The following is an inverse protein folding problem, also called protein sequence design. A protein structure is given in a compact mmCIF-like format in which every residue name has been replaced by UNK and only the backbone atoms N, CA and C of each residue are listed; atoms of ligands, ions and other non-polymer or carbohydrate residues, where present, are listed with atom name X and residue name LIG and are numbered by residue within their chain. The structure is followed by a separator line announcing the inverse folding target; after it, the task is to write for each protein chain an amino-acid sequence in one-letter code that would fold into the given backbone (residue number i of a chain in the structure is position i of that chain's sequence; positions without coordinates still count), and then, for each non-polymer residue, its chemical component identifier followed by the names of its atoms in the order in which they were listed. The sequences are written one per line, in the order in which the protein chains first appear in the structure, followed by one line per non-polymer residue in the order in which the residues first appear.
data_IF_004219434727
#
_entry.id   IF_004219434727
#
_cell.length_a   1.000
_cell.length_b   1.000
_cell.length_c   1.000
_cell.angle_alpha   90.00
_cell.angle_beta   90.00
_cell.angle_gamma   90.00
#
_symmetry.space_group_name_H-M   'P 1'
#
loop_
_entity.id
_entity.type
_entity.pdbx_description
1 polymer ?
2 water ?
#
# COMPACT_ATOMS: atom_id res chain seq x y z
N UNK A 1 -2.57 -17.23 -9.13
CA UNK A 1 -1.43 -18.10 -9.62
C UNK A 1 -0.38 -18.38 -8.56
N UNK A 2 -0.21 -19.67 -8.30
CA UNK A 2 0.70 -20.12 -7.29
C UNK A 2 2.04 -20.43 -7.93
N UNK A 3 2.11 -20.33 -9.25
CA UNK A 3 3.29 -20.79 -9.95
C UNK A 3 4.54 -20.10 -9.40
N UNK A 4 5.56 -20.90 -9.16
CA UNK A 4 6.86 -20.39 -8.71
C UNK A 4 6.90 -19.92 -7.26
N UNK A 5 5.85 -20.20 -6.49
CA UNK A 5 5.81 -19.68 -5.12
C UNK A 5 7.01 -20.18 -4.29
N UNK A 6 7.47 -19.31 -3.39
CA UNK A 6 8.61 -19.58 -2.51
C UNK A 6 8.17 -19.99 -1.10
N UNK A 7 9.11 -20.57 -0.36
CA UNK A 7 8.79 -21.07 0.98
C UNK A 7 8.47 -19.91 1.92
N UNK A 8 7.32 -19.97 2.57
CA UNK A 8 6.96 -19.00 3.63
C UNK A 8 6.92 -17.55 3.17
N UNK A 9 6.67 -17.33 1.88
CA UNK A 9 6.47 -15.97 1.38
C UNK A 9 5.10 -15.96 0.68
N UNK A 10 4.22 -15.04 1.08
CA UNK A 10 2.87 -14.93 0.47
C UNK A 10 3.01 -14.96 -1.07
N UNK A 11 2.35 -15.94 -1.73
CA UNK A 11 2.52 -16.11 -3.16
C UNK A 11 1.94 -14.95 -4.00
N UNK A 12 1.06 -14.13 -3.39
CA UNK A 12 0.52 -12.96 -4.11
C UNK A 12 1.61 -11.93 -4.44
N UNK A 13 2.75 -12.02 -3.75
CA UNK A 13 3.85 -11.09 -4.01
C UNK A 13 4.64 -11.61 -5.20
N UNK A 14 4.40 -11.04 -6.38
CA UNK A 14 5.19 -11.46 -7.54
C UNK A 14 6.61 -10.90 -7.51
N UNK A 15 7.43 -11.33 -8.46
CA UNK A 15 8.85 -11.00 -8.44
C UNK A 15 9.09 -9.47 -8.45
N UNK A 16 8.37 -8.74 -9.30
CA UNK A 16 8.58 -7.28 -9.40
C UNK A 16 8.21 -6.61 -8.07
N UNK A 17 7.14 -7.09 -7.43
CA UNK A 17 6.73 -6.50 -6.11
C UNK A 17 7.75 -6.86 -5.01
N UNK A 18 8.19 -8.12 -4.96
CA UNK A 18 9.19 -8.52 -3.98
C UNK A 18 10.45 -7.67 -4.11
N UNK A 19 10.88 -7.47 -5.35
CA UNK A 19 12.06 -6.64 -5.62
C UNK A 19 11.87 -5.24 -5.00
N UNK A 20 10.74 -4.61 -5.32
CA UNK A 20 10.46 -3.26 -4.81
C UNK A 20 10.46 -3.24 -3.29
N UNK A 21 9.73 -4.19 -2.69
CA UNK A 21 9.65 -4.21 -1.24
C UNK A 21 11.04 -4.37 -0.61
N UNK A 22 11.89 -5.23 -1.19
CA UNK A 22 13.22 -5.45 -0.62
C UNK A 22 14.18 -4.25 -0.85
N UNK A 23 14.03 -3.59 -2.01
CA UNK A 23 14.95 -2.51 -2.40
C UNK A 23 14.67 -1.16 -1.71
N UNK A 24 13.44 -1.01 -1.23
CA UNK A 24 13.10 0.23 -0.51
C UNK A 24 13.90 0.44 0.78
N UNK A 25 14.26 1.69 1.05
CA UNK A 25 14.90 2.01 2.32
C UNK A 25 13.91 2.36 3.42
N UNK A 26 14.44 2.51 4.63
CA UNK A 26 13.64 2.91 5.78
C UNK A 26 13.07 4.27 5.47
N UNK A 27 11.76 4.42 5.57
CA UNK A 27 11.15 5.71 5.29
C UNK A 27 10.71 5.94 3.87
N UNK A 28 11.08 5.05 2.95
CA UNK A 28 10.55 5.09 1.59
C UNK A 28 9.05 4.77 1.67
N UNK A 29 8.30 5.23 0.69
CA UNK A 29 6.85 5.01 0.67
C UNK A 29 6.43 4.21 -0.56
N UNK A 30 5.28 3.56 -0.46
CA UNK A 30 4.63 2.96 -1.63
C UNK A 30 3.12 3.24 -1.56
N UNK A 31 2.48 3.22 -2.72
CA UNK A 31 1.02 3.34 -2.79
C UNK A 31 0.42 1.99 -3.17
N UNK A 32 -0.57 1.53 -2.40
CA UNK A 32 -1.46 0.47 -2.88
C UNK A 32 -2.66 1.20 -3.50
N UNK A 33 -2.92 0.95 -4.78
CA UNK A 33 -4.02 1.67 -5.43
C UNK A 33 -5.18 0.75 -5.82
N UNK A 34 -6.37 1.35 -5.86
CA UNK A 34 -7.56 0.68 -6.41
C UNK A 34 -7.57 0.85 -7.92
N UNK A 35 -8.65 0.42 -8.57
CA UNK A 35 -8.72 0.49 -10.03
C UNK A 35 -9.09 1.89 -10.50
N UNK A 36 -9.51 2.74 -9.55
CA UNK A 36 -10.00 4.08 -9.88
C UNK A 36 -8.89 5.11 -10.02
N UNK A 37 -7.85 4.94 -9.22
CA UNK A 37 -6.70 5.84 -9.18
C UNK A 37 -5.99 5.84 -10.55
N UNK A 38 -5.42 6.98 -10.98
CA UNK A 38 -4.68 6.99 -12.24
C UNK A 38 -3.27 6.43 -12.03
N UNK A 39 -3.21 5.12 -11.88
CA UNK A 39 -1.97 4.47 -11.47
C UNK A 39 -0.92 4.57 -12.55
N UNK A 40 -1.33 4.48 -13.82
CA UNK A 40 -0.34 4.50 -14.91
C UNK A 40 0.39 5.82 -14.96
N UNK A 41 -0.36 6.91 -14.97
CA UNK A 41 0.29 8.22 -15.01
C UNK A 41 1.12 8.51 -13.75
N UNK A 42 0.60 8.15 -12.57
CA UNK A 42 1.30 8.46 -11.33
C UNK A 42 2.58 7.60 -11.26
N UNK A 43 2.46 6.33 -11.65
CA UNK A 43 3.63 5.43 -11.56
C UNK A 43 4.84 5.88 -12.39
N UNK A 44 4.60 6.62 -13.48
CA UNK A 44 5.66 7.14 -14.37
C UNK A 44 6.61 8.07 -13.62
N UNK A 45 6.08 8.69 -12.56
CA UNK A 45 6.82 9.60 -11.67
C UNK A 45 7.54 8.93 -10.48
N UNK A 46 7.25 7.66 -10.22
CA UNK A 46 7.83 6.98 -9.08
C UNK A 46 9.22 6.45 -9.42
N UNK A 47 9.93 5.98 -8.39
CA UNK A 47 11.27 5.43 -8.57
C UNK A 47 11.24 4.25 -9.53
N UNK A 48 10.22 3.39 -9.39
CA UNK A 48 10.14 2.19 -10.22
C UNK A 48 9.76 2.58 -11.65
N UNK A 49 8.90 3.60 -11.81
CA UNK A 49 8.65 4.15 -13.13
C UNK A 49 7.61 3.44 -13.96
N UNK A 50 7.01 2.39 -13.40
CA UNK A 50 5.93 1.64 -14.05
C UNK A 50 4.99 1.07 -12.95
N UNK A 51 3.74 0.77 -13.31
CA UNK A 51 2.79 0.26 -12.30
C UNK A 51 3.15 -1.20 -12.01
N UNK A 52 3.22 -1.53 -10.72
CA UNK A 52 3.32 -2.91 -10.25
C UNK A 52 1.90 -3.38 -9.89
N UNK A 53 1.73 -4.67 -9.63
CA UNK A 53 0.38 -5.26 -9.52
C UNK A 53 0.33 -6.35 -8.46
N UNK A 54 -0.78 -6.44 -7.71
CA UNK A 54 -1.15 -7.67 -7.00
C UNK A 54 -2.56 -7.87 -7.54
N UNK A 55 -2.67 -8.52 -8.68
CA UNK A 55 -3.91 -8.37 -9.44
C UNK A 55 -5.08 -9.20 -8.94
N UNK A 56 -6.27 -8.66 -9.18
CA UNK A 56 -7.53 -9.28 -8.86
C UNK A 56 -7.87 -9.28 -7.38
N UNK A 57 -6.92 -8.93 -6.51
CA UNK A 57 -7.25 -9.02 -5.09
C UNK A 57 -7.80 -7.70 -4.57
N UNK A 58 -8.51 -7.78 -3.45
CA UNK A 58 -8.99 -6.60 -2.72
C UNK A 58 -7.84 -5.80 -2.11
N UNK A 59 -8.09 -4.54 -1.76
CA UNK A 59 -7.03 -3.74 -1.09
C UNK A 59 -6.58 -4.44 0.20
N UNK A 60 -7.54 -4.99 0.96
CA UNK A 60 -7.17 -5.63 2.22
C UNK A 60 -6.29 -6.87 1.96
N UNK A 61 -6.62 -7.66 0.94
CA UNK A 61 -5.78 -8.82 0.61
C UNK A 61 -4.36 -8.40 0.20
N UNK A 62 -4.28 -7.31 -0.55
CA UNK A 62 -3.01 -6.74 -0.96
C UNK A 62 -2.21 -6.25 0.25
N UNK A 63 -2.88 -5.52 1.13
CA UNK A 63 -2.25 -5.08 2.38
C UNK A 63 -1.70 -6.26 3.18
N UNK A 64 -2.50 -7.33 3.28
CA UNK A 64 -2.05 -8.52 4.02
C UNK A 64 -0.78 -9.08 3.40
N UNK A 65 -0.76 -9.13 2.08
CA UNK A 65 0.41 -9.71 1.40
C UNK A 65 1.63 -8.82 1.63
N UNK A 66 1.47 -7.53 1.38
CA UNK A 66 2.57 -6.59 1.54
C UNK A 66 3.10 -6.56 2.98
N UNK A 67 2.22 -6.49 3.99
CA UNK A 67 2.68 -6.39 5.36
C UNK A 67 3.25 -7.71 5.90
N UNK A 68 3.01 -8.82 5.18
CA UNK A 68 3.58 -10.08 5.61
C UNK A 68 5.11 -10.04 5.50
N UNK A 69 5.64 -9.16 4.63
CA UNK A 69 7.09 -8.98 4.53
C UNK A 69 7.61 -7.58 4.89
N UNK A 70 6.77 -6.57 4.67
CA UNK A 70 7.19 -5.18 4.87
C UNK A 70 6.99 -4.69 6.31
N UNK A 71 8.09 -4.33 7.02
CA UNK A 71 7.89 -3.66 8.29
C UNK A 71 7.38 -2.25 8.02
N UNK A 72 6.50 -1.77 8.88
CA UNK A 72 5.98 -0.39 8.82
C UNK A 72 6.73 0.49 9.81
N UNK A 73 6.78 1.79 9.55
CA UNK A 73 7.54 2.71 10.42
C UNK A 73 6.78 3.16 11.69
N UNK A 74 5.78 2.37 12.07
CA UNK A 74 4.91 2.60 13.24
C UNK A 74 5.59 3.04 14.57
N UNK A 75 6.75 2.44 14.92
CA UNK A 75 7.40 2.88 16.16
C UNK A 75 7.79 4.36 16.11
N UNK A 76 7.99 4.88 14.89
CA UNK A 76 8.47 6.25 14.73
C UNK A 76 7.43 7.27 14.23
N UNK A 77 6.44 6.81 13.47
CA UNK A 77 5.43 7.72 12.90
C UNK A 77 4.23 6.90 12.42
N UNK A 78 3.02 7.50 12.38
CA UNK A 78 1.93 6.80 11.69
C UNK A 78 2.36 6.46 10.26
N UNK A 79 2.14 5.20 9.86
CA UNK A 79 2.81 4.70 8.65
C UNK A 79 1.89 4.13 7.60
N UNK A 80 0.58 4.29 7.78
CA UNK A 80 -0.31 4.04 6.68
C UNK A 80 -1.28 5.20 6.58
N UNK A 81 -1.20 5.87 5.43
CA UNK A 81 -2.11 6.99 5.08
C UNK A 81 -3.27 6.46 4.23
N UNK A 82 -4.46 6.98 4.49
CA UNK A 82 -5.64 6.68 3.66
C UNK A 82 -6.20 7.98 3.08
N UNK A 83 -7.07 7.87 2.09
CA UNK A 83 -7.68 9.05 1.49
C UNK A 83 -8.79 9.54 2.40
N UNK A 84 -8.91 10.86 2.51
CA UNK A 84 -10.02 11.43 3.26
C UNK A 84 -11.22 11.48 2.33
N UNK A 85 -12.35 10.96 2.82
CA UNK A 85 -13.62 11.10 2.12
C UNK A 85 -13.93 12.60 2.06
N UNK A 86 -14.37 13.07 0.90
CA UNK A 86 -14.57 14.50 0.71
C UNK A 86 -15.55 15.10 1.74
N UNK A 87 -15.10 16.16 2.42
CA UNK A 87 -15.89 16.81 3.48
C UNK A 87 -16.19 15.99 4.73
N UNK A 88 -15.46 14.90 4.95
CA UNK A 88 -15.66 14.08 6.14
C UNK A 88 -14.35 13.43 6.59
N UNK A 89 -13.44 14.22 7.20
CA UNK A 89 -12.11 13.69 7.50
C UNK A 89 -12.11 12.42 8.35
N UNK A 90 -13.09 12.24 9.23
CA UNK A 90 -13.11 11.07 10.11
C UNK A 90 -13.85 9.87 9.52
N UNK A 91 -14.57 10.06 8.43
CA UNK A 91 -15.37 8.96 7.87
C UNK A 91 -14.50 7.87 7.27
N UNK A 92 -14.84 6.62 7.56
CA UNK A 92 -14.19 5.45 6.96
C UNK A 92 -15.16 4.66 6.10
N UNK A 93 -14.70 4.30 4.92
CA UNK A 93 -15.43 3.44 3.98
C UNK A 93 -15.16 1.97 4.27
N UNK A 94 -16.10 1.07 3.89
CA UNK A 94 -15.86 -0.36 4.09
C UNK A 94 -14.48 -0.83 3.59
N UNK A 95 -14.05 -0.38 2.42
CA UNK A 95 -12.75 -0.79 1.89
C UNK A 95 -11.63 -0.40 2.86
N UNK A 96 -11.79 0.77 3.50
CA UNK A 96 -10.80 1.25 4.46
C UNK A 96 -10.82 0.48 5.78
N UNK A 97 -12.00 0.15 6.32
CA UNK A 97 -12.02 -0.59 7.57
C UNK A 97 -11.42 -1.99 7.43
N UNK A 98 -11.68 -2.64 6.29
CA UNK A 98 -11.07 -3.94 5.98
C UNK A 98 -9.55 -3.85 5.99
N UNK A 99 -9.01 -2.81 5.36
CA UNK A 99 -7.55 -2.64 5.30
C UNK A 99 -6.99 -2.39 6.70
N UNK A 100 -7.69 -1.61 7.54
CA UNK A 100 -7.22 -1.36 8.89
C UNK A 100 -7.04 -2.67 9.66
N UNK A 101 -7.96 -3.63 9.44
CA UNK A 101 -7.83 -4.93 10.10
C UNK A 101 -6.49 -5.59 9.78
N UNK A 102 -6.05 -5.48 8.53
CA UNK A 102 -4.80 -6.14 8.13
C UNK A 102 -3.59 -5.45 8.74
N UNK A 103 -3.69 -4.14 8.91
CA UNK A 103 -2.62 -3.39 9.53
C UNK A 103 -2.52 -3.79 10.99
N UNK A 104 -3.64 -3.79 11.71
CA UNK A 104 -3.63 -4.13 13.12
C UNK A 104 -3.19 -5.58 13.32
N UNK A 105 -3.60 -6.48 12.42
CA UNK A 105 -3.15 -7.87 12.49
C UNK A 105 -1.63 -7.98 12.35
N UNK A 106 -1.05 -7.23 11.40
CA UNK A 106 0.41 -7.29 11.14
C UNK A 106 1.20 -6.68 12.32
N UNK A 107 0.66 -5.61 12.91
CA UNK A 107 1.32 -4.90 14.01
C UNK A 107 1.10 -5.59 15.35
N UNK A 108 0.03 -6.37 15.45
CA UNK A 108 -0.38 -6.94 16.74
C UNK A 108 -0.81 -5.91 17.78
N UNK A 109 -1.22 -4.72 17.30
CA UNK A 109 -1.68 -3.61 18.14
C UNK A 109 -2.49 -2.67 17.26
N UNK A 110 -3.20 -1.73 17.88
CA UNK A 110 -3.97 -0.76 17.13
C UNK A 110 -3.01 0.24 16.49
N UNK A 111 -3.13 0.41 15.18
CA UNK A 111 -2.30 1.37 14.45
C UNK A 111 -3.19 2.12 13.45
N UNK A 112 -4.10 3.01 13.95
CA UNK A 112 -5.05 3.66 13.03
C UNK A 112 -4.38 4.41 11.87
N UNK A 113 -4.93 4.28 10.68
CA UNK A 113 -4.41 5.04 9.55
C UNK A 113 -4.62 6.52 9.78
N UNK A 114 -3.74 7.33 9.21
CA UNK A 114 -3.93 8.78 9.22
C UNK A 114 -4.56 9.24 7.90
N UNK A 115 -5.34 10.31 7.96
CA UNK A 115 -6.01 10.80 6.75
C UNK A 115 -5.15 11.73 5.91
N UNK A 116 -5.32 11.62 4.60
CA UNK A 116 -4.67 12.51 3.64
C UNK A 116 -5.69 13.06 2.63
N UNK A 117 -5.76 14.39 2.50
CA UNK A 117 -6.65 15.00 1.51
C UNK A 117 -6.31 14.56 0.10
N UNK A 118 -7.33 14.46 -0.76
CA UNK A 118 -7.19 13.94 -2.13
C UNK A 118 -5.97 14.48 -2.87
N UNK A 119 -5.84 15.80 -2.88
CA UNK A 119 -4.80 16.45 -3.67
C UNK A 119 -3.42 16.12 -3.12
N UNK A 120 -3.28 16.23 -1.80
CA UNK A 120 -2.06 15.86 -1.11
C UNK A 120 -1.72 14.39 -1.38
N UNK A 121 -2.73 13.51 -1.38
CA UNK A 121 -2.50 12.09 -1.60
C UNK A 121 -1.85 11.86 -2.96
N UNK A 122 -2.41 12.48 -4.01
CA UNK A 122 -1.83 12.41 -5.36
C UNK A 122 -0.40 12.88 -5.41
N UNK A 123 -0.12 14.01 -4.78
CA UNK A 123 1.22 14.56 -4.78
C UNK A 123 2.21 13.64 -4.04
N UNK A 124 1.79 13.07 -2.91
CA UNK A 124 2.61 12.12 -2.18
C UNK A 124 2.84 10.88 -3.03
N UNK A 125 1.79 10.43 -3.72
CA UNK A 125 1.91 9.25 -4.56
C UNK A 125 3.01 9.40 -5.60
N UNK A 126 3.13 10.61 -6.16
CA UNK A 126 4.13 10.86 -7.20
C UNK A 126 5.56 10.79 -6.66
N UNK A 127 5.71 10.89 -5.34
CA UNK A 127 7.00 10.84 -4.66
C UNK A 127 7.32 9.47 -4.08
N UNK A 128 6.43 8.51 -4.31
CA UNK A 128 6.58 7.16 -3.75
C UNK A 128 7.64 6.39 -4.53
N UNK A 129 8.16 5.35 -3.90
CA UNK A 129 9.05 4.39 -4.55
C UNK A 129 8.31 3.64 -5.66
N UNK A 130 7.07 3.25 -5.39
CA UNK A 130 6.27 2.56 -6.41
C UNK A 130 4.79 2.70 -6.14
N UNK A 131 4.01 2.42 -7.17
CA UNK A 131 2.55 2.20 -7.05
C UNK A 131 2.27 0.74 -7.34
N UNK A 132 1.54 0.09 -6.43
CA UNK A 132 1.14 -1.29 -6.64
C UNK A 132 -0.37 -1.32 -6.73
N UNK A 133 -0.88 -1.60 -7.93
CA UNK A 133 -2.34 -1.57 -8.10
C UNK A 133 -2.95 -2.95 -7.83
N UNK A 134 -4.26 -3.00 -7.65
CA UNK A 134 -4.93 -4.22 -7.22
C UNK A 134 -6.22 -4.39 -8.03
N UNK A 135 -7.02 -5.36 -7.62
CA UNK A 135 -8.35 -5.55 -8.21
C UNK A 135 -9.45 -4.86 -7.42
N UNK A 136 -9.05 -3.96 -6.50
CA UNK A 136 -9.99 -3.25 -5.66
C UNK A 136 -10.76 -2.22 -6.49
N UNK A 137 -12.08 -2.42 -6.61
CA UNK A 137 -12.89 -1.49 -7.41
C UNK A 137 -13.56 -0.40 -6.59
N UNK A 138 -13.68 -0.60 -5.28
CA UNK A 138 -14.40 0.36 -4.47
C UNK A 138 -13.69 1.71 -4.35
N UNK A 139 -14.49 2.76 -4.16
CA UNK A 139 -13.95 4.11 -4.09
C UNK A 139 -13.08 4.28 -2.83
N UNK A 140 -12.08 5.13 -2.92
CA UNK A 140 -11.19 5.45 -1.77
C UNK A 140 -10.37 4.24 -1.33
N UNK A 141 -10.01 3.39 -2.28
CA UNK A 141 -9.27 2.18 -1.91
C UNK A 141 -7.79 2.30 -2.11
N UNK A 142 -7.26 3.51 -1.89
CA UNK A 142 -5.80 3.74 -2.01
C UNK A 142 -5.16 4.06 -0.67
N UNK A 143 -3.92 3.60 -0.51
CA UNK A 143 -3.19 3.73 0.76
C UNK A 143 -1.74 4.05 0.51
N UNK A 144 -1.15 4.81 1.43
CA UNK A 144 0.26 5.19 1.36
C UNK A 144 1.01 4.58 2.55
N UNK A 145 1.94 3.67 2.27
CA UNK A 145 2.65 2.92 3.32
C UNK A 145 4.03 3.50 3.46
N UNK A 146 4.54 3.57 4.69
CA UNK A 146 5.94 3.97 4.92
C UNK A 146 6.71 2.80 5.52
N UNK A 147 7.79 2.41 4.86
CA UNK A 147 8.60 1.28 5.32
C UNK A 147 9.34 1.59 6.60
N UNK A 148 9.30 0.66 7.55
CA UNK A 148 10.02 0.80 8.79
C UNK A 148 11.38 0.14 8.71
N UNK A 149 11.80 -0.42 9.84
CA UNK A 149 13.14 -1.00 9.93
C UNK A 149 13.11 -2.13 10.95
N UNK A 150 13.71 -3.25 10.60
CA UNK A 150 13.82 -4.37 11.54
C UNK A 150 15.10 -4.18 12.37
N UNK A 151 15.02 -4.35 13.72
CA UNK A 151 16.21 -4.48 14.57
C UNK A 151 16.97 -5.77 14.28
#
# INVERSE_FOLDING_TARGET
YFQGMLKNIDPALNADVLHALRAMGHGDTLVISDTNFPSDSVARQTTVGKVLHIDNVSAARAMKAILSVLPLDTPLQPSVGRMEVMGAPDQLEPVQVEVQQEIDAAEGKSAPMYGIERFAFYEKAKQAYCVITTGETRFYGCFLLTKGVIPPK
#
